data_IF_948211620976
#
_entry.id   IF_948211620976
#
_cell.length_a   1.000
_cell.length_b   1.000
_cell.length_c   1.000
_cell.angle_alpha   90.00
_cell.angle_beta   90.00
_cell.angle_gamma   90.00
#
_symmetry.space_group_name_H-M   'P 1'
#
loop_
_entity.id
_entity.type
_entity.pdbx_description
1 polymer ?
#
# COMPACT_ATOMS: atom_id res chain seq x y z
N UNK A 1 14.36 17.41 13.18
CA UNK A 1 13.95 16.43 12.89
C UNK A 1 13.23 16.50 11.79
N UNK A 2 13.11 16.41 11.59
CA UNK A 2 12.31 15.92 10.63
C UNK A 2 11.59 15.18 10.59
N UNK A 3 11.15 14.66 10.64
CA UNK A 3 10.70 14.21 10.89
C UNK A 3 9.99 13.77 9.87
N UNK A 4 9.22 14.23 9.62
CA UNK A 4 8.03 14.05 9.67
C UNK A 4 8.09 12.60 8.04
N UNK A 5 9.09 11.76 8.22
CA UNK A 5 9.32 10.87 7.04
C UNK A 5 8.56 9.72 7.72
N UNK A 6 7.36 9.89 8.08
CA UNK A 6 6.80 8.94 8.65
C UNK A 6 6.19 7.92 7.31
N UNK A 7 7.50 7.39 6.45
CA UNK A 7 7.31 6.12 5.44
C UNK A 7 6.75 5.22 6.09
N UNK A 8 5.88 4.52 5.11
CA UNK A 8 5.52 2.68 6.19
C UNK A 8 6.49 2.14 5.45
N UNK A 9 6.89 1.45 5.76
CA UNK A 9 8.17 -0.02 5.98
C UNK A 9 7.28 -0.60 5.35
N UNK A 10 7.71 -1.43 3.77
CA UNK A 10 7.05 -2.24 3.27
C UNK A 10 7.67 -4.16 3.01
N UNK A 11 6.70 -4.63 4.16
CA UNK A 11 7.46 -6.03 4.13
C UNK A 11 7.82 -6.55 3.15
N UNK A 12 6.44 -6.49 2.44
CA UNK A 12 5.98 -7.64 1.26
C UNK A 12 4.75 -7.14 0.31
N UNK A 13 4.62 -7.14 -0.97
CA UNK A 13 3.57 -6.78 -1.78
C UNK A 13 3.48 -7.66 -3.03
N UNK A 14 2.06 -8.25 -3.06
CA UNK A 14 1.68 -8.80 -4.65
C UNK A 14 0.48 -8.22 -4.89
N UNK A 15 0.43 -8.80 -6.33
CA UNK A 15 -0.75 -8.50 -7.20
C UNK A 15 -1.60 -9.41 -6.87
N UNK A 16 -2.69 -8.49 -6.53
CA UNK A 16 -4.01 -9.13 -5.97
C UNK A 16 -5.72 -8.54 -6.13
N UNK A 17 -6.42 -8.98 -6.44
CA UNK A 17 -7.79 -8.82 -6.91
C UNK A 17 -8.50 -8.39 -5.04
N UNK A 18 -9.14 -7.34 -5.35
CA UNK A 18 -10.23 -7.07 -4.03
C UNK A 18 -11.60 -8.07 -4.18
N UNK A 19 -12.23 -8.20 -2.81
CA UNK A 19 -13.46 -9.22 -3.12
C UNK A 19 -14.44 -8.89 -4.03
N UNK A 20 -14.45 -7.83 -4.64
CA UNK A 20 -15.22 -7.72 -5.60
C UNK A 20 -14.83 -7.76 -7.08
N UNK A 21 -13.00 -7.93 -7.04
CA UNK A 21 -12.56 -8.27 -8.60
C UNK A 21 -11.93 -6.99 -8.82
N UNK A 22 -11.83 -5.88 -8.26
CA UNK A 22 -11.13 -4.98 -8.85
C UNK A 22 -9.54 -5.42 -8.37
N UNK A 23 -8.73 -4.81 -9.91
CA UNK A 23 -7.52 -5.24 -9.84
C UNK A 23 -6.73 -4.17 -8.97
N UNK A 24 -5.82 -5.19 -8.10
CA UNK A 24 -4.84 -4.11 -7.53
C UNK A 24 -3.62 -4.93 -6.82
N UNK A 25 -3.59 -4.20 -5.81
CA UNK A 25 -2.45 -5.09 -4.88
C UNK A 25 -2.41 -4.70 -3.34
N UNK A 26 -1.67 -6.53 -3.38
CA UNK A 26 -1.66 -6.48 -1.20
C UNK A 26 -0.77 -6.35 -1.08
N UNK A 27 -0.59 -5.56 0.20
CA UNK A 27 0.97 -4.69 0.78
C UNK A 27 0.42 -4.76 2.24
N UNK A 28 1.58 -5.81 2.98
CA UNK A 28 1.94 -5.60 4.41
C UNK A 28 2.88 -4.62 5.01
N UNK A 29 2.62 -3.71 5.79
CA UNK A 29 3.43 -2.63 6.10
C UNK A 29 3.93 -3.18 7.78
N UNK A 30 5.55 -2.84 8.01
CA UNK A 30 5.56 -2.57 9.08
C UNK A 30 5.12 -1.89 9.94
N UNK A 31 4.45 -2.00 11.13
CA UNK A 31 3.31 -1.02 11.99
C UNK A 31 4.07 0.22 12.52
N UNK A 32 3.06 1.21 11.74
CA UNK A 32 3.31 2.29 12.02
C UNK A 32 2.32 3.24 12.30
N UNK A 33 1.77 3.72 13.27
CA UNK A 33 0.50 4.20 13.50
C UNK A 33 0.28 5.74 12.92
N UNK A 34 1.73 6.71 12.88
CA UNK A 34 1.66 7.72 11.80
C UNK A 34 1.39 7.60 10.62
N UNK A 35 2.03 6.56 10.20
CA UNK A 35 2.40 6.21 8.63
C UNK A 35 0.95 5.73 8.51
N UNK A 36 0.14 4.65 9.17
CA UNK A 36 -1.13 4.51 8.54
C UNK A 36 -1.96 5.70 8.62
N UNK A 37 -1.82 6.67 9.56
CA UNK A 37 -2.86 7.88 9.17
C UNK A 37 -2.82 8.64 8.00
N UNK A 38 -1.34 8.84 7.79
CA UNK A 38 -1.24 9.57 6.72
C UNK A 38 -1.59 8.86 5.85
N UNK A 39 -1.52 7.19 5.45
CA UNK A 39 -1.88 6.61 4.03
C UNK A 39 -3.33 7.17 4.15
N UNK A 40 -3.90 6.92 5.40
CA UNK A 40 -5.60 6.93 5.54
C UNK A 40 -5.82 8.67 4.57
N UNK A 41 -5.33 9.56 5.13
CA UNK A 41 -5.08 10.84 4.42
C UNK A 41 -5.15 11.24 3.03
N UNK A 42 -4.30 10.07 2.81
CA UNK A 42 -3.80 10.47 1.47
C UNK A 42 -4.49 9.21 0.41
N UNK A 43 -5.28 8.57 0.74
CA UNK A 43 -6.01 7.46 -0.32
C UNK A 43 -7.08 7.10 0.29
N UNK A 44 -8.37 7.53 -0.91
CA UNK A 44 -9.66 7.28 -0.49
C UNK A 44 -9.87 5.76 -0.01
N UNK A 45 -10.68 5.84 0.61
CA UNK A 45 -11.31 4.93 1.54
C UNK A 45 -11.89 4.07 0.34
N UNK A 46 -12.31 4.38 -0.95
CA UNK A 46 -12.80 3.28 -1.59
C UNK A 46 -11.92 2.96 -2.60
N UNK A 47 -10.29 3.33 -2.30
CA UNK A 47 -9.56 2.74 -3.12
C UNK A 47 -8.41 1.50 -2.23
N UNK A 48 -8.46 1.88 -1.20
CA UNK A 48 -8.30 0.89 -0.04
C UNK A 48 -9.04 0.26 0.56
N UNK A 49 -8.84 -1.30 1.42
CA UNK A 49 -9.36 -1.81 2.01
C UNK A 49 -8.38 -2.80 2.79
N UNK A 50 -8.31 -3.10 4.26
CA UNK A 50 -7.99 -3.57 5.21
C UNK A 50 -8.53 -5.00 5.54
N UNK A 51 -7.36 -6.01 5.25
CA UNK A 51 -8.23 -7.14 5.28
C UNK A 51 -7.53 -7.65 6.58
N UNK A 52 -8.41 -7.62 7.87
CA UNK A 52 -8.16 -8.00 9.11
C UNK A 52 -7.69 -9.60 9.36
N UNK A 53 -8.18 -10.23 8.43
CA UNK A 53 -7.76 -11.86 8.66
C UNK A 53 -6.50 -11.92 8.14
N UNK A 54 -6.00 -11.68 6.97
CA UNK A 54 -4.79 -11.59 6.73
C UNK A 54 -3.61 -10.49 7.22
N UNK A 55 -4.14 -9.12 7.90
CA UNK A 55 -3.43 -8.55 8.04
C UNK A 55 -2.69 -7.53 7.28
N UNK A 56 -3.59 -7.58 5.68
CA UNK A 56 -2.91 -7.08 5.00
C UNK A 56 -3.42 -5.43 4.46
N UNK A 57 -2.82 -4.85 3.63
CA UNK A 57 -3.86 -3.80 3.05
C UNK A 57 -4.03 -3.95 1.48
N UNK A 58 -5.46 -3.94 0.84
CA UNK A 58 -5.24 -3.68 -0.69
C UNK A 58 -5.36 -2.39 -1.42
N UNK A 59 -4.71 -2.33 -2.20
CA UNK A 59 -5.20 -0.89 -2.99
C UNK A 59 -5.38 -1.10 -4.39
N UNK A 60 -6.08 -0.34 -5.03
CA UNK A 60 -6.84 -0.05 -5.87
C UNK A 60 -5.26 0.11 -6.88
N UNK A 61 -4.94 -0.90 -8.05
CA UNK A 61 -3.75 -0.37 -8.95
C UNK A 61 -3.79 1.19 -9.24
N UNK A 62 -4.82 1.62 -9.80
CA UNK A 62 -4.60 3.36 -9.70
C UNK A 62 -4.33 4.08 -8.48
N UNK A 63 -4.02 3.71 -7.63
CA UNK A 63 -3.14 4.39 -6.87
C UNK A 63 -1.56 4.60 -6.10
N UNK A 64 -1.30 3.33 -6.68
CA UNK A 64 0.19 2.84 -6.65
C UNK A 64 1.32 4.00 -6.37
N UNK A 65 1.20 5.00 -7.18
CA UNK A 65 1.65 6.25 -7.34
C UNK A 65 1.87 6.76 -6.29
N UNK A 66 0.37 7.07 -5.67
CA UNK A 66 0.25 8.00 -4.69
C UNK A 66 0.71 7.33 -3.56
N UNK A 67 0.72 5.96 -3.20
CA UNK A 67 1.24 5.19 -1.88
C UNK A 67 2.59 5.03 -2.28
N UNK A 68 3.46 5.02 -3.36
CA UNK A 68 4.37 5.13 -3.71
C UNK A 68 5.35 6.27 -2.72
N UNK A 69 4.09 7.47 -2.47
CA UNK A 69 5.22 8.46 -1.98
C UNK A 69 5.35 8.33 -0.14
N UNK A 70 4.78 7.25 0.28
CA UNK A 70 5.27 7.25 1.59
C UNK A 70 5.15 6.31 1.83
N UNK A 71 5.22 4.83 0.74
CA UNK A 71 5.89 3.75 1.11
C UNK A 71 6.58 3.58 -0.51
N UNK A 72 7.80 4.13 -0.70
CA UNK A 72 8.85 3.17 -1.74
C UNK A 72 8.98 2.32 -1.93
N UNK A 73 9.16 1.58 -0.73
CA UNK A 73 9.40 0.07 -0.99
C UNK A 73 8.30 -0.80 -2.06
N UNK A 74 7.43 -0.23 -2.29
CA UNK A 74 6.33 -0.88 -3.13
C UNK A 74 6.93 -0.76 -4.69
N UNK A 75 7.67 -0.13 -5.15
CA UNK A 75 8.39 -0.12 -6.66
C UNK A 75 8.70 -0.99 -6.61
N UNK A 76 9.54 -1.37 -5.87
CA UNK A 76 10.07 -2.81 -5.96
C UNK A 76 9.28 -4.17 -6.83
N UNK A 77 8.64 -4.27 -6.00
CA UNK A 77 7.50 -5.28 -6.22
C UNK A 77 6.74 -5.08 -7.49
N UNK A 78 6.25 -3.70 -8.02
CA UNK A 78 5.43 -3.04 -9.24
C UNK A 78 6.13 -3.23 -10.28
N UNK A 79 7.89 -3.00 -10.47
CA UNK A 79 8.21 -3.03 -11.27
C UNK A 79 8.79 -4.80 -11.55
N UNK A 80 8.93 -5.17 -10.40
CA UNK A 80 9.30 -6.81 -10.88
C UNK A 80 7.93 -7.52 -11.64
N UNK A 81 6.80 -7.08 -11.26
CA UNK A 81 5.88 -7.62 -11.90
C UNK A 81 5.83 -7.33 -13.45
N UNK A 82 6.08 -5.80 -13.77
CA UNK A 82 6.09 -5.28 -15.08
C UNK A 82 6.87 -5.83 -15.87
N UNK A 83 8.03 -6.46 -15.27
CA UNK A 83 9.06 -7.27 -16.25
C UNK A 83 8.77 -8.26 -16.38
N UNK A 84 7.46 -8.85 -15.99
CA UNK A 84 7.07 -11.00 -16.48
C UNK A 84 6.14 -10.15 -17.54
#
# INVERSE_FOLDING_TARGET
MPPSNAQLHVQKAWRCGDPQGRPGWCVQFKYDEAGLRRLKALIPAALRTWDDTAKVWWFHEGVIDQLARMAPGVLAYTAQAKML
#
